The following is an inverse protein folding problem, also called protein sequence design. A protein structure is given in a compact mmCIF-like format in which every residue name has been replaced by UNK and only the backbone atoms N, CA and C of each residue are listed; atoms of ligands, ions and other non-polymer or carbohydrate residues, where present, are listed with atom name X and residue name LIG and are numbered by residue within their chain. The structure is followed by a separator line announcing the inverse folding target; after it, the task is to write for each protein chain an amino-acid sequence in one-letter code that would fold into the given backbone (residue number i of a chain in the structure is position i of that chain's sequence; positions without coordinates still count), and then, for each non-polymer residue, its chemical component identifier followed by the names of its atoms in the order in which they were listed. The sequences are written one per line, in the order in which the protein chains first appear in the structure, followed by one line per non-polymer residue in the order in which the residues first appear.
data_IF_205554295989
#
_entry.id   IF_205554295989
#
_cell.length_a   1.000
_cell.length_b   1.000
_cell.length_c   1.000
_cell.angle_alpha   90.00
_cell.angle_beta   90.00
_cell.angle_gamma   90.00
#
_symmetry.space_group_name_H-M   'P 1'
#
loop_
_entity.id
_entity.type
_entity.pdbx_description
1 polymer ?
#
# COMPACT_ATOMS: atom_id res chain seq x y z
N UNK A 1 0.41 14.43 -16.93
CA UNK A 1 0.75 14.23 -16.21
C UNK A 1 0.12 13.39 -15.55
N UNK A 2 0.33 11.74 -15.07
CA UNK A 2 -0.14 10.62 -14.29
C UNK A 2 -0.53 11.01 -13.33
N UNK A 3 -1.67 11.30 -13.25
CA UNK A 3 -2.66 11.47 -11.70
C UNK A 3 -2.36 10.24 -10.60
N UNK A 4 -1.17 10.84 -9.71
CA UNK A 4 -0.83 9.92 -8.84
C UNK A 4 -1.69 9.44 -7.74
N UNK A 5 -1.78 8.31 -7.21
CA UNK A 5 -2.59 8.88 -5.40
C UNK A 5 -1.57 8.23 -4.41
N UNK A 6 -1.73 9.19 -3.24
CA UNK A 6 -1.41 8.96 -1.93
C UNK A 6 -1.96 7.54 -1.39
N UNK A 7 -0.78 6.21 -1.28
CA UNK A 7 -1.35 5.33 -0.72
C UNK A 7 -0.91 5.53 0.91
N UNK A 8 -2.21 5.31 1.24
CA UNK A 8 -1.82 5.30 2.74
C UNK A 8 -0.75 3.92 3.49
N UNK A 9 -0.26 4.45 4.66
CA UNK A 9 0.92 3.03 4.86
C UNK A 9 0.59 2.17 5.28
N UNK A 10 -0.76 2.29 6.12
CA UNK A 10 -1.41 0.85 6.37
C UNK A 10 -2.14 -0.01 5.65
N UNK A 11 -2.58 0.43 4.67
CA UNK A 11 -3.10 -0.26 3.73
C UNK A 11 -1.86 -1.10 2.57
N UNK A 12 -0.77 -0.68 2.48
CA UNK A 12 0.21 -0.71 1.84
C UNK A 12 1.41 -2.03 3.13
N UNK A 13 1.54 -1.71 4.07
CA UNK A 13 1.59 -3.08 5.26
C UNK A 13 0.47 -4.26 5.22
N UNK A 14 -0.81 -4.11 5.13
CA UNK A 14 -1.87 -4.87 5.03
C UNK A 14 -1.57 -5.93 3.92
N UNK A 15 -1.29 -4.80 2.22
CA UNK A 15 -1.24 -5.49 1.00
C UNK A 15 0.32 -6.18 0.99
N UNK A 16 1.15 -5.80 1.51
CA UNK A 16 2.98 -6.64 1.68
C UNK A 16 2.28 -8.03 2.46
N UNK A 17 1.61 -7.76 3.44
CA UNK A 17 1.44 -8.84 4.64
C UNK A 17 0.38 -9.85 4.25
N UNK A 18 -0.33 -9.67 2.65
CA UNK A 18 -1.69 -10.19 2.59
C UNK A 18 -2.53 -10.33 3.46
N UNK A 19 -2.88 -9.17 4.56
CA UNK A 19 -3.39 -9.56 5.97
C UNK A 19 -4.72 -9.35 5.52
N UNK A 20 -5.98 -10.40 6.19
CA UNK A 20 -7.12 -10.57 5.77
C UNK A 20 -8.02 -9.30 6.83
N UNK A 21 -7.42 -8.46 7.09
CA UNK A 21 -7.94 -7.14 7.44
C UNK A 21 -8.49 -6.56 6.70
N UNK A 22 -7.40 -6.79 5.82
CA UNK A 22 -7.65 -5.30 4.46
C UNK A 22 -8.81 -5.70 3.27
N UNK A 23 -9.94 -5.01 3.28
CA UNK A 23 -10.51 -5.13 2.33
C UNK A 23 -10.69 -5.70 1.13
N UNK A 24 -11.08 -6.39 0.42
CA UNK A 24 -11.38 -7.53 -0.75
C UNK A 24 -11.18 -6.57 -1.83
N UNK A 25 -11.80 -5.51 -1.85
CA UNK A 25 -12.69 -4.49 -2.78
C UNK A 25 -10.99 -3.87 -3.03
N UNK A 26 -10.75 -3.29 -2.02
CA UNK A 26 -9.49 -2.27 -2.23
C UNK A 26 -7.97 -3.50 -2.55
N UNK A 27 -8.21 -4.70 -2.20
CA UNK A 27 -6.82 -5.26 -2.71
C UNK A 27 -7.20 -4.91 -4.78
N UNK A 28 -8.78 -5.88 -4.69
CA UNK A 28 -9.13 -5.68 -6.16
C UNK A 28 -9.04 -4.28 -6.73
N UNK A 29 -9.44 -3.46 -6.29
CA UNK A 29 -8.95 -2.41 -6.87
C UNK A 29 -7.52 -2.12 -7.46
N UNK A 30 -6.82 -2.36 -6.82
CA UNK A 30 -5.29 -1.90 -6.57
C UNK A 30 -4.63 -2.73 -7.41
N UNK A 31 -5.02 -4.29 -7.45
CA UNK A 31 -4.76 -4.93 -8.23
C UNK A 31 -5.40 -5.09 -9.64
N UNK A 32 -6.35 -4.47 -10.15
CA UNK A 32 -7.01 -4.39 -11.32
C UNK A 32 -6.85 -3.29 -12.17
N UNK A 33 -6.54 -1.87 -11.35
CA UNK A 33 -6.68 -0.73 -11.81
C UNK A 33 -5.33 -0.07 -12.34
N UNK A 34 -4.40 -1.08 -11.21
CA UNK A 34 -2.69 -0.71 -11.42
C UNK A 34 -2.47 0.81 -10.83
N UNK A 35 -3.34 2.01 -10.61
CA UNK A 35 -3.01 2.88 -10.25
C UNK A 35 -1.30 3.44 -9.94
N UNK A 36 -0.93 4.42 -10.39
CA UNK A 36 0.18 4.91 -10.14
C UNK A 36 0.16 5.33 -8.67
N UNK A 37 0.61 4.67 -7.47
CA UNK A 37 0.45 5.43 -6.05
C UNK A 37 2.00 5.85 -5.92
N UNK A 38 2.00 6.82 -4.82
CA UNK A 38 3.00 7.53 -4.54
C UNK A 38 3.08 7.31 -2.58
N UNK A 39 3.62 7.22 -2.05
CA UNK A 39 4.21 6.93 -0.96
C UNK A 39 4.96 8.02 -0.10
N UNK A 40 4.94 8.25 1.03
CA UNK A 40 6.10 9.63 1.60
C UNK A 40 7.50 8.70 2.28
N UNK A 41 8.72 9.16 2.38
CA UNK A 41 9.70 8.65 2.71
C UNK A 41 9.37 7.94 4.42
N UNK A 42 8.75 8.78 4.89
CA UNK A 42 8.39 8.46 6.85
C UNK A 42 7.59 6.98 6.15
N UNK A 43 6.66 6.81 5.13
CA UNK A 43 5.46 5.48 5.09
C UNK A 43 7.05 4.71 4.90
N UNK A 44 7.51 4.22 3.82
CA UNK A 44 8.88 4.12 3.86
C UNK A 44 9.66 3.40 4.72
N UNK A 45 10.36 4.31 5.36
CA UNK A 45 11.15 4.13 6.80
C UNK A 45 10.26 2.57 7.60
N UNK A 46 8.84 3.07 7.72
CA UNK A 46 7.57 2.13 8.65
C UNK A 46 7.64 0.66 7.95
N UNK A 47 7.54 0.95 6.75
CA UNK A 47 7.38 -0.26 6.14
C UNK A 47 8.83 -1.80 6.19
N UNK A 48 9.99 -0.93 6.20
CA UNK A 48 11.26 -1.78 6.07
C UNK A 48 11.01 -1.66 7.45
N UNK A 49 10.73 -1.09 8.84
CA UNK A 49 11.12 -1.70 9.92
C UNK A 49 9.81 -2.69 10.47
N UNK A 50 8.93 -2.57 9.75
CA UNK A 50 7.78 -3.33 10.20
C UNK A 50 8.34 -4.77 8.90
N UNK A 51 8.79 -4.73 8.12
CA UNK A 51 9.19 -5.96 7.68
C UNK A 51 10.40 -6.65 7.99
N UNK A 52 11.16 -6.36 8.61
CA UNK A 52 12.64 -6.88 9.39
C UNK A 52 12.33 -6.67 10.76
N UNK A 53 12.29 -8.16 11.50
CA UNK A 53 11.99 -8.07 12.77
C UNK A 53 13.31 -7.71 13.64
#
# INVERSE_FOLDING_TARGET
MKNSYPLDTHILIWLINKNSRLNKNICEDIDYYQHPYHISAESLREIVSYSNP
#
